data_IF_581769209340
#
_entry.id   IF_581769209340
#
_cell.length_a   1.000
_cell.length_b   1.000
_cell.length_c   1.000
_cell.angle_alpha   90.00
_cell.angle_beta   90.00
_cell.angle_gamma   90.00
#
_symmetry.space_group_name_H-M   'P 1'
#
loop_
_entity.id
_entity.type
_entity.pdbx_description
1 polymer ?
#
# COMPACT_ATOMS: atom_id res chain seq x y z
N UNK A 1 -24.97 -5.11 15.71
CA UNK A 1 -24.53 -3.97 15.23
C UNK A 1 -22.76 -3.46 15.56
N UNK A 2 -22.03 -4.35 15.70
CA UNK A 2 -20.68 -3.81 16.33
C UNK A 2 -19.45 -4.25 15.39
N UNK A 3 -20.07 -5.13 14.11
CA UNK A 3 -19.28 -5.20 13.08
C UNK A 3 -18.32 -4.30 12.42
N UNK A 4 -18.83 -3.29 11.77
CA UNK A 4 -18.71 -2.05 11.26
C UNK A 4 -17.35 -1.78 11.48
N UNK A 5 -17.05 -0.91 13.09
CA UNK A 5 -16.63 -0.18 13.52
C UNK A 5 -15.23 -1.10 14.00
N UNK A 6 -15.23 -3.10 13.96
CA UNK A 6 -14.26 -3.80 14.06
C UNK A 6 -13.73 -3.92 12.90
N UNK A 7 -14.29 -3.87 11.89
CA UNK A 7 -13.46 -4.48 10.53
C UNK A 7 -13.08 -2.67 9.81
N UNK A 8 -13.41 -1.90 10.62
CA UNK A 8 -12.66 -0.40 10.02
C UNK A 8 -11.05 -0.32 11.30
N UNK A 9 -11.13 -0.69 12.09
CA UNK A 9 -10.16 -1.01 12.99
C UNK A 9 -9.23 -1.82 12.22
N UNK A 10 -9.64 -3.52 12.10
CA UNK A 10 -8.85 -4.24 11.49
C UNK A 10 -8.27 -3.88 10.07
N UNK A 11 -8.66 -2.89 9.57
CA UNK A 11 -8.17 -2.16 7.93
C UNK A 11 -7.23 -0.97 8.66
N UNK A 12 -7.44 -0.78 9.28
CA UNK A 12 -6.16 0.61 10.15
C UNK A 12 -5.42 -0.31 10.33
N UNK A 13 -5.30 -1.45 11.52
CA UNK A 13 -4.08 -1.99 11.57
C UNK A 13 -2.99 -2.95 10.52
N UNK A 14 -4.31 -3.67 9.68
CA UNK A 14 -3.70 -4.32 8.70
C UNK A 14 -2.44 -3.20 7.77
N UNK A 15 -3.42 -2.04 7.62
CA UNK A 15 -2.38 -1.36 6.77
C UNK A 15 -1.63 -0.59 7.31
N UNK A 16 -1.61 -0.44 8.65
CA UNK A 16 -0.32 0.41 9.48
C UNK A 16 0.69 -0.97 9.52
N UNK A 17 0.71 -2.20 9.90
CA UNK A 17 1.58 -3.41 9.68
C UNK A 17 2.23 -3.56 8.23
N UNK A 18 1.31 -3.38 7.08
CA UNK A 18 2.03 -3.60 5.81
C UNK A 18 2.71 -2.42 5.48
N UNK A 19 2.41 -1.07 6.60
CA UNK A 19 3.13 -0.09 5.88
C UNK A 19 4.85 0.20 6.94
N UNK A 20 4.23 -0.42 8.08
CA UNK A 20 5.91 -0.96 8.98
C UNK A 20 6.05 -1.70 8.60
N UNK A 21 6.43 -2.47 7.57
CA UNK A 21 6.96 -3.71 7.16
C UNK A 21 7.55 -3.02 6.89
N UNK A 22 8.91 -3.23 6.79
CA UNK A 22 10.00 -2.39 6.55
C UNK A 22 10.29 -2.76 5.03
N UNK A 23 10.46 -2.24 3.85
CA UNK A 23 10.49 -2.71 2.30
C UNK A 23 9.58 -2.45 1.29
N UNK A 24 10.25 -0.92 0.71
CA UNK A 24 9.51 -0.35 -0.20
C UNK A 24 9.05 -1.13 -1.40
N UNK A 25 7.34 -1.56 -1.78
CA UNK A 25 6.94 -2.66 -2.52
C UNK A 25 7.74 -1.97 -4.06
N UNK A 26 8.33 -1.02 -4.25
CA UNK A 26 9.04 -0.23 -5.59
C UNK A 26 10.25 -0.68 -5.69
N UNK A 27 11.06 -0.80 -4.13
CA UNK A 27 12.05 -1.42 -4.31
C UNK A 27 12.08 -3.11 -4.32
N UNK A 28 11.23 -3.56 -4.02
CA UNK A 28 11.18 -5.02 -4.10
C UNK A 28 10.48 -5.59 -5.69
N UNK A 29 9.78 -4.55 -6.25
CA UNK A 29 9.20 -4.88 -7.34
C UNK A 29 9.99 -4.47 -8.27
N UNK A 30 11.03 -3.63 -7.96
CA UNK A 30 12.13 -3.35 -9.17
C UNK A 30 13.54 -3.93 -8.89
N UNK A 31 13.51 -4.71 -8.09
CA UNK A 31 14.59 -5.42 -7.31
C UNK A 31 16.27 -4.89 -7.03
N UNK A 32 16.82 -5.74 -6.95
CA UNK A 32 17.95 -5.04 -6.52
C UNK A 32 19.03 -4.65 -7.77
N UNK A 33 18.83 -4.11 -8.80
CA UNK A 33 19.42 -3.44 -9.92
C UNK A 33 18.38 -2.33 -10.52
N UNK A 34 17.22 -2.03 -9.74
CA UNK A 34 16.61 -0.76 -10.31
C UNK A 34 17.76 0.25 -10.25
N UNK A 35 17.31 1.06 -11.10
CA UNK A 35 18.00 2.41 -11.48
C UNK A 35 17.05 3.46 -10.51
N UNK A 36 17.73 4.19 -10.07
CA UNK A 36 16.65 5.72 -8.68
C UNK A 36 16.00 6.24 -9.65
N UNK A 37 15.97 6.37 -11.15
CA UNK A 37 14.81 6.87 -12.30
C UNK A 37 13.50 5.59 -12.42
N UNK A 38 14.09 4.43 -12.64
CA UNK A 38 13.13 3.31 -12.49
C UNK A 38 12.34 3.09 -11.01
N UNK A 39 12.85 3.48 -10.07
CA UNK A 39 12.33 3.52 -8.93
C UNK A 39 11.43 4.72 -8.52
N UNK A 40 11.47 5.71 -8.61
CA UNK A 40 10.76 7.30 -9.08
C UNK A 40 9.50 6.64 -9.91
N UNK A 41 9.78 6.45 -11.02
CA UNK A 41 8.49 5.91 -12.07
C UNK A 41 7.67 4.71 -11.71
N UNK A 42 8.08 3.79 -10.98
CA UNK A 42 7.58 2.91 -9.76
C UNK A 42 6.82 3.35 -8.23
N UNK A 43 7.59 4.01 -7.57
CA UNK A 43 6.12 4.87 -6.53
C UNK A 43 5.60 6.00 -7.26
N UNK A 44 5.63 6.56 -8.18
CA UNK A 44 4.78 7.35 -9.15
C UNK A 44 3.51 6.77 -9.58
N UNK A 45 4.12 5.64 -9.98
CA UNK A 45 2.63 4.44 -10.42
C UNK A 45 2.19 3.71 -9.72
N UNK A 46 2.62 3.33 -8.35
CA UNK A 46 1.82 2.86 -7.07
C UNK A 46 1.41 4.22 -6.05
N UNK A 47 1.81 4.89 -6.68
CA UNK A 47 1.10 6.01 -5.55
C UNK A 47 1.35 6.60 -4.15
N UNK A 48 3.33 5.77 -4.35
CA UNK A 48 3.60 5.94 -2.79
C UNK A 48 4.08 7.45 -2.68
N UNK A 49 4.11 8.53 -3.88
CA UNK A 49 4.00 9.73 -3.93
C UNK A 49 3.04 10.76 -2.90
N UNK A 50 1.84 9.83 -3.01
CA UNK A 50 0.31 10.71 -2.46
C UNK A 50 0.43 10.49 -1.32
N UNK A 51 -0.80 11.78 -0.78
CA UNK A 51 -0.81 11.69 0.97
C UNK A 51 -1.47 10.90 1.17
N UNK A 52 -0.99 10.19 3.24
CA UNK A 52 -1.13 9.16 3.42
C UNK A 52 -2.68 8.55 3.22
N UNK A 53 -3.70 9.73 3.30
CA UNK A 53 -4.59 8.91 3.33
C UNK A 53 -5.35 8.90 1.98
N UNK A 54 -4.69 9.24 0.68
CA UNK A 54 -5.25 8.70 -0.79
C UNK A 54 -4.36 7.20 -0.97
N UNK A 55 -3.22 6.66 -0.05
CA UNK A 55 -2.61 5.11 -0.46
C UNK A 55 -3.43 4.35 0.74
N UNK A 56 -3.94 4.97 1.56
CA UNK A 56 -4.96 4.20 2.16
C UNK A 56 -6.50 4.17 1.42
N UNK A 57 -7.11 4.82 0.72
CA UNK A 57 -7.69 5.12 0.05
C UNK A 57 -7.56 4.05 -1.33
N UNK A 58 -6.43 3.85 -2.21
CA UNK A 58 -6.08 3.30 -2.79
C UNK A 58 -6.04 1.42 -2.17
N UNK A 59 -5.34 1.43 -1.45
CA UNK A 59 -5.03 0.25 -0.68
C UNK A 59 -6.75 -0.34 -0.64
N UNK A 60 -7.62 0.02 -0.42
CA UNK A 60 -8.86 -0.15 0.88
C UNK A 60 -9.82 -0.46 -0.35
N UNK A 61 -9.56 0.25 -1.58
CA UNK A 61 -10.15 -0.44 -3.29
C UNK A 61 -9.70 -1.67 -3.61
N UNK A 62 -8.54 -1.56 -3.55
CA UNK A 62 -8.01 -3.05 -4.23
C UNK A 62 -8.56 -3.86 -2.62
N UNK A 63 -8.58 -4.08 -1.74
CA UNK A 63 -8.73 -4.61 -0.85
C UNK A 63 -10.42 -4.94 -1.11
N UNK A 64 -11.17 -4.16 -1.62
CA UNK A 64 -12.75 -4.56 -1.51
C UNK A 64 -12.36 -5.29 -2.88
N UNK A 65 -12.00 -4.84 -3.69
CA UNK A 65 -11.86 -5.45 -5.14
C UNK A 65 -11.16 -7.55 -4.65
N UNK A 66 -10.46 -7.63 -3.97
CA UNK A 66 -9.99 -8.64 -3.25
C UNK A 66 -8.29 -8.88 -3.84
N UNK A 67 -7.64 -7.76 -4.44
CA UNK A 67 -6.48 -7.48 -4.52
C UNK A 67 -5.66 -7.33 -3.68
N UNK A 68 -4.85 -8.00 -3.24
CA UNK A 68 -3.98 -8.05 -1.87
C UNK A 68 -2.64 -7.86 -2.36
N UNK A 69 -2.34 -6.88 -3.13
CA UNK A 69 -0.68 -6.67 -4.53
C UNK A 69 -0.24 -7.26 -4.76
N UNK A 70 -0.87 -8.17 -5.71
CA UNK A 70 -0.20 -8.58 -6.61
C UNK A 70 -0.80 -8.48 -8.27
#
# INVERSE_FOLDING_TARGET
>A
MATLPVMGTVAIVVFAILRLTPGDPAAIIAGDSATSEQLQHIRAQMGLDKPIYVQFLLWLVQLLRGDLGV
#
